data_IF_577632923371
#
_entry.id   IF_577632923371
#
_cell.length_a   1.000
_cell.length_b   1.000
_cell.length_c   1.000
_cell.angle_alpha   90.00
_cell.angle_beta   90.00
_cell.angle_gamma   90.00
#
_symmetry.space_group_name_H-M   'P 1'
#
loop_
_entity.id
_entity.type
_entity.pdbx_description
1 polymer ?
#
# COMPACT_ATOMS: atom_id res chain seq x y z
N UNK A 1 -25.01 -7.44 37.94
CA UNK A 1 -24.94 -8.01 36.73
C UNK A 1 -23.77 -7.91 36.09
N UNK A 2 -22.80 -8.69 35.76
CA UNK A 2 -22.08 -8.58 35.01
C UNK A 2 -21.90 -8.95 33.57
N UNK A 3 -22.48 -8.41 32.73
CA UNK A 3 -22.82 -8.42 31.39
C UNK A 3 -21.32 -9.89 30.97
N UNK A 4 -23.11 -11.08 29.94
CA UNK A 4 -20.94 -12.14 29.69
C UNK A 4 -20.16 -11.27 28.75
N UNK A 5 -19.14 -11.34 28.75
CA UNK A 5 -18.44 -11.00 27.76
C UNK A 5 -17.66 -11.75 27.15
N UNK A 6 -18.21 -11.91 25.99
CA UNK A 6 -17.43 -12.91 24.97
C UNK A 6 -16.21 -12.63 24.60
N UNK A 7 -15.00 -13.78 24.52
CA UNK A 7 -14.00 -13.16 24.41
C UNK A 7 -14.21 -13.65 22.73
N UNK A 8 -13.53 -12.22 22.18
CA UNK A 8 -13.67 -11.83 20.44
C UNK A 8 -14.02 -10.72 20.10
N UNK A 9 -14.25 -9.33 20.94
CA UNK A 9 -15.21 -8.49 20.47
C UNK A 9 -13.64 -7.08 20.59
N UNK A 10 -12.42 -7.64 19.64
CA UNK A 10 -11.52 -6.65 19.87
C UNK A 10 -11.49 -6.71 18.18
N UNK A 11 -11.82 -6.98 17.25
CA UNK A 11 -11.87 -7.07 15.95
C UNK A 11 -12.81 -6.42 15.28
N UNK A 12 -14.33 -6.65 15.69
CA UNK A 12 -15.32 -5.81 14.99
C UNK A 12 -15.60 -4.36 14.64
N UNK A 13 -14.61 -4.11 14.75
CA UNK A 13 -14.65 -2.25 14.32
C UNK A 13 -13.22 -1.70 14.77
N UNK A 14 -13.15 -1.16 13.13
CA UNK A 14 -11.66 -0.65 13.30
C UNK A 14 -12.45 1.08 12.59
N UNK A 15 -11.74 2.04 13.87
CA UNK A 15 -12.05 3.53 13.44
C UNK A 15 -10.73 3.73 12.02
N UNK A 16 -12.13 4.43 10.83
CA UNK A 16 -10.97 5.35 10.32
C UNK A 16 -10.46 6.52 10.32
N UNK A 17 -9.75 7.41 9.34
CA UNK A 17 -9.13 8.77 9.10
C UNK A 17 -10.14 9.49 9.31
N UNK A 18 -11.14 9.34 8.67
CA UNK A 18 -12.29 10.29 8.47
C UNK A 18 -12.86 10.29 10.05
N UNK A 19 -12.66 9.02 10.96
CA UNK A 19 -13.79 9.29 12.12
C UNK A 19 -14.78 8.33 11.96
N UNK A 20 -15.28 7.73 10.94
CA UNK A 20 -16.28 6.86 10.59
C UNK A 20 -15.80 5.75 11.51
N UNK A 21 -17.01 4.63 11.69
CA UNK A 21 -16.10 2.98 12.17
C UNK A 21 -16.72 2.11 11.45
N UNK A 22 -15.99 0.91 10.67
CA UNK A 22 -16.78 -0.04 10.08
C UNK A 22 -16.49 -0.92 10.51
N UNK A 23 -16.86 -2.40 10.13
CA UNK A 23 -16.33 -3.47 10.43
C UNK A 23 -15.30 -3.98 9.43
N UNK A 24 -13.79 -4.32 9.47
CA UNK A 24 -12.87 -5.25 9.01
C UNK A 24 -13.46 -5.44 7.75
N UNK A 25 -14.55 -6.95 8.29
CA UNK A 25 -15.06 -7.83 7.20
C UNK A 25 -15.96 -7.32 5.83
N UNK A 26 -16.26 -5.61 6.26
CA UNK A 26 -16.27 -5.01 5.24
C UNK A 26 -15.83 -4.67 3.88
N UNK A 27 -14.56 -5.12 3.86
CA UNK A 27 -13.42 -5.08 2.70
C UNK A 27 -13.37 -6.48 2.13
N UNK A 28 -13.26 -5.97 0.81
CA UNK A 28 -13.16 -7.38 -0.21
C UNK A 28 -11.30 -7.35 0.02
N UNK A 29 -11.14 -8.18 -0.64
CA UNK A 29 -9.60 -9.01 -0.26
C UNK A 29 -9.10 -7.71 -1.21
N UNK A 30 -9.68 -7.88 -3.06
CA UNK A 30 -9.25 -7.19 -3.94
C UNK A 30 -9.67 -5.68 -4.05
N UNK A 31 -10.11 -5.00 -3.19
CA UNK A 31 -11.16 -3.76 -2.90
C UNK A 31 -10.15 -2.42 -3.11
N UNK A 32 -9.76 -1.53 -4.14
CA UNK A 32 -8.81 -0.85 -3.71
C UNK A 32 -9.43 0.36 -3.44
N UNK A 33 -10.80 0.77 -3.35
CA UNK A 33 -11.64 1.98 -2.58
C UNK A 33 -13.07 1.54 -1.91
N UNK A 34 -13.14 2.15 -0.59
CA UNK A 34 -14.50 2.36 0.11
C UNK A 34 -14.98 3.41 -0.23
N UNK A 35 -16.35 3.54 -1.02
CA UNK A 35 -17.51 4.51 -0.40
C UNK A 35 -17.43 4.83 1.03
N UNK A 36 -17.27 5.39 1.53
CA UNK A 36 -17.66 5.75 2.87
C UNK A 36 -18.63 6.30 3.06
N UNK A 37 -19.62 6.68 4.62
CA UNK A 37 -20.74 7.28 4.70
C UNK A 37 -20.45 8.61 5.27
N UNK A 38 -19.15 8.97 5.36
CA UNK A 38 -18.37 10.36 5.48
C UNK A 38 -18.85 11.18 4.35
N UNK A 39 -18.74 10.35 3.21
CA UNK A 39 -19.22 11.23 1.75
C UNK A 39 -18.48 10.97 0.72
N UNK A 40 -16.55 10.33 0.92
CA UNK A 40 -15.57 10.22 0.21
C UNK A 40 -15.42 9.31 0.07
N UNK A 41 -14.41 8.75 -0.42
CA UNK A 41 -13.72 7.16 -1.28
C UNK A 41 -12.13 6.80 -0.64
N UNK A 42 -12.15 6.45 -0.01
CA UNK A 42 -11.02 5.50 0.98
C UNK A 42 -10.31 4.59 0.28
N UNK A 43 -8.83 4.94 0.04
CA UNK A 43 -7.71 3.82 -0.61
C UNK A 43 -7.89 2.71 0.67
N UNK A 44 -8.05 1.72 -0.22
CA UNK A 44 -7.53 0.10 0.93
C UNK A 44 -6.33 -0.74 0.39
N UNK A 45 -5.63 -1.47 1.37
CA UNK A 45 -4.79 -2.10 0.85
C UNK A 45 -4.72 -3.23 2.33
N UNK A 46 -4.36 -4.64 1.66
CA UNK A 46 -4.54 -5.74 2.53
C UNK A 46 -2.59 -6.07 1.91
N UNK A 47 -1.99 -6.95 2.73
CA UNK A 47 -0.89 -7.15 3.25
C UNK A 47 -0.86 -8.49 2.06
N UNK A 48 -2.13 -8.81 1.98
CA UNK A 48 -2.07 -9.63 0.59
C UNK A 48 -1.60 -9.03 -0.99
N UNK A 49 -1.99 -7.59 -0.69
CA UNK A 49 -1.95 -7.27 -2.46
C UNK A 49 -0.44 -7.74 -2.83
N UNK A 50 -0.07 -7.79 -3.80
CA UNK A 50 0.96 -7.69 -4.16
C UNK A 50 1.57 -6.36 -4.82
N UNK A 51 2.84 -5.98 -5.34
CA UNK A 51 3.43 -4.82 -5.50
C UNK A 51 3.11 -4.08 -6.26
N UNK A 52 2.61 -5.52 -7.61
CA UNK A 52 2.14 -5.42 -9.17
C UNK A 52 1.09 -4.56 -8.94
N UNK A 53 0.30 -4.27 -7.76
CA UNK A 53 -0.75 -3.27 -8.02
C UNK A 53 -0.75 -1.55 -8.05
N UNK A 54 0.95 -1.52 -7.57
CA UNK A 54 1.20 -0.27 -8.12
C UNK A 54 2.38 0.22 -8.62
N UNK A 55 3.08 -1.11 -9.14
CA UNK A 55 4.58 -0.86 -10.20
C UNK A 55 4.32 -2.56 -11.05
N UNK A 56 4.99 -2.06 -12.23
CA UNK A 56 4.84 -3.46 -13.11
C UNK A 56 5.72 -4.47 -12.42
N UNK A 57 5.97 -6.11 -12.79
CA UNK A 57 6.35 -6.76 -12.09
C UNK A 57 8.06 -7.08 -11.80
N UNK A 58 8.51 -5.81 -13.46
CA UNK A 58 9.69 -6.07 -13.51
C UNK A 58 10.32 -5.21 -12.65
N UNK A 59 9.59 -3.85 -11.98
CA UNK A 59 10.30 -3.03 -11.25
C UNK A 59 10.09 -3.42 -9.48
N UNK A 60 9.33 -4.02 -9.15
CA UNK A 60 8.84 -5.45 -8.13
C UNK A 60 9.72 -5.65 -8.17
N UNK A 61 10.41 -6.42 -8.79
CA UNK A 61 11.46 -7.53 -8.56
C UNK A 61 12.82 -7.02 -8.47
N UNK A 62 13.06 -5.66 -9.50
CA UNK A 62 14.40 -4.83 -8.69
C UNK A 62 13.99 -4.52 -7.64
N UNK A 63 13.22 -3.80 -6.93
CA UNK A 63 13.01 -3.21 -5.78
C UNK A 63 13.22 -4.07 -4.29
N UNK A 64 12.50 -5.72 -5.06
CA UNK A 64 13.28 -6.44 -3.95
C UNK A 64 14.75 -7.32 -4.19
N UNK A 65 15.13 -6.77 -4.82
CA UNK A 65 16.55 -7.54 -4.82
C UNK A 65 17.85 -6.17 -4.80
N UNK A 66 17.04 -4.87 -4.53
CA UNK A 66 18.04 -3.59 -4.76
C UNK A 66 17.93 -3.74 -2.95
N UNK A 67 16.77 -3.49 -2.67
CA UNK A 67 15.61 -3.02 -0.73
C UNK A 67 16.48 -4.13 -0.12
N UNK A 68 17.30 -4.12 0.68
CA UNK A 68 17.82 -5.25 1.83
C UNK A 68 16.84 -5.12 2.96
N UNK A 69 15.72 -5.80 3.52
CA UNK A 69 14.89 -6.15 4.86
C UNK A 69 15.66 -6.50 5.59
N UNK A 70 15.39 -5.49 6.67
CA UNK A 70 16.19 -6.12 8.45
C UNK A 70 14.91 -6.52 9.16
N UNK A 71 14.08 -7.23 9.04
CA UNK A 71 12.74 -7.98 9.65
C UNK A 71 12.37 -9.69 9.51
N UNK A 72 11.03 -9.58 9.62
CA UNK A 72 11.36 -11.20 9.32
C UNK A 72 10.53 -11.51 7.76
N UNK A 73 10.46 -10.93 6.92
CA UNK A 73 10.28 -10.80 5.89
C UNK A 73 11.48 -10.58 4.89
N UNK A 74 11.27 -12.20 3.89
CA UNK A 74 12.51 -12.78 2.90
C UNK A 74 12.62 -11.27 2.14
N UNK A 75 12.02 -10.79 1.93
CA UNK A 75 12.24 -9.20 0.58
C UNK A 75 11.44 -8.29 0.87
N UNK A 76 11.42 -7.41 0.31
CA UNK A 76 10.71 -6.15 -0.21
C UNK A 76 9.17 -6.49 -0.29
N UNK A 77 8.10 -6.28 0.49
CA UNK A 77 6.81 -6.35 0.19
C UNK A 77 5.71 -5.27 0.21
N UNK A 78 4.43 -5.57 0.19
CA UNK A 78 3.37 -4.26 0.41
C UNK A 78 3.59 -3.88 1.52
N UNK A 79 3.98 -4.74 2.76
CA UNK A 79 3.64 -4.47 4.22
C UNK A 79 4.94 -3.23 4.40
N UNK A 80 6.13 -3.91 3.95
CA UNK A 80 7.08 -2.63 3.85
C UNK A 80 6.63 -1.37 3.27
N UNK A 81 6.33 -1.54 2.14
CA UNK A 81 5.81 -0.05 1.27
C UNK A 81 4.98 0.74 1.69
N UNK A 82 3.88 0.07 2.38
CA UNK A 82 2.29 0.69 3.43
C UNK A 82 3.41 1.26 4.54
N UNK A 83 4.54 0.50 5.05
CA UNK A 83 4.76 1.08 6.23
C UNK A 83 5.64 2.42 6.21
N UNK A 84 6.29 2.57 4.58
CA UNK A 84 6.57 3.88 4.57
C UNK A 84 5.60 5.07 3.95
N UNK A 85 4.52 4.51 3.71
CA UNK A 85 3.49 5.61 3.60
C UNK A 85 2.62 5.96 4.83
N UNK A 86 3.10 4.95 5.59
CA UNK A 86 2.15 5.20 7.18
C UNK A 86 3.24 6.35 7.57
N UNK A 87 4.62 5.83 7.21
CA UNK A 87 5.20 7.25 8.26
C UNK A 87 4.75 8.41 7.79
N UNK A 88 4.98 8.53 6.19
CA UNK A 88 5.01 10.06 5.88
C UNK A 88 3.75 10.70 6.09
N UNK A 89 2.41 9.65 5.99
CA UNK A 89 1.12 10.11 6.33
C UNK A 89 0.54 9.16 7.66
N UNK A 90 0.92 9.95 8.46
CA UNK A 90 0.83 8.79 10.07
C UNK A 90 -1.26 9.34 10.67
N UNK A 91 -1.17 10.17 10.15
CA UNK A 91 -2.97 11.13 10.33
C UNK A 91 -3.70 10.78 9.36
N UNK A 92 -2.93 10.30 8.12
CA UNK A 92 -4.39 10.31 7.21
C UNK A 92 -4.15 8.32 6.84
N UNK A 93 -3.83 7.98 7.60
CA UNK A 93 -4.29 6.77 7.18
C UNK A 93 -3.74 5.87 8.47
N UNK A 94 -5.23 5.12 9.13
CA UNK A 94 -5.00 3.77 9.76
C UNK A 94 -4.21 2.59 9.68
N UNK A 95 -3.95 1.66 10.23
CA UNK A 95 -3.26 -0.02 10.06
C UNK A 95 -4.71 -0.51 10.81
N UNK A 96 -5.04 -1.40 10.54
CA UNK A 96 -5.78 -2.57 11.61
C UNK A 96 -4.89 -3.74 11.30
N UNK A 97 -4.88 -4.60 12.70
CA UNK A 97 -4.31 -5.92 12.62
C UNK A 97 -5.47 -7.23 13.04
N UNK A 98 -5.65 -7.92 11.50
CA UNK A 98 -7.09 -8.65 11.36
C UNK A 98 -6.69 -10.26 11.47
N UNK A 99 -5.12 -10.55 12.05
CA UNK A 99 -4.59 -11.78 11.61
C UNK A 99 -5.56 -13.05 12.53
N UNK A 100 -6.02 -12.18 13.65
CA UNK A 100 -6.74 -13.05 14.29
C UNK A 100 -8.19 -13.41 13.87
N UNK A 101 -8.78 -12.89 12.56
CA UNK A 101 -9.84 -13.09 12.25
C UNK A 101 -9.39 -13.62 10.90
N UNK A 102 -9.43 -15.37 11.02
CA UNK A 102 -9.66 -16.59 9.70
C UNK A 102 -11.05 -15.97 8.20
N UNK A 103 -11.88 -15.53 8.77
CA UNK A 103 -12.74 -15.19 7.72
C UNK A 103 -12.19 -14.12 6.90
N UNK A 104 -11.52 -13.25 7.46
CA UNK A 104 -10.99 -12.30 6.48
C UNK A 104 -9.86 -12.18 4.85
N UNK A 105 -9.00 -13.17 5.57
CA UNK A 105 -7.98 -13.58 5.30
C UNK A 105 -6.91 -12.79 4.44
N UNK A 106 -6.68 -11.77 5.53
CA UNK A 106 -5.03 -10.82 5.52
C UNK A 106 -4.82 -10.68 6.61
N UNK A 107 -3.87 -10.52 7.30
CA UNK A 107 -3.21 -9.95 8.46
C UNK A 107 -3.34 -8.53 8.95
N UNK A 108 -3.25 -8.07 8.03
CA UNK A 108 -3.28 -6.01 8.16
C UNK A 108 -4.20 -5.53 6.93
N UNK A 109 -4.94 -4.49 7.86
CA UNK A 109 -5.34 -3.64 6.60
C UNK A 109 -4.94 -2.32 6.53
N UNK A 110 -5.12 -1.36 5.54
CA UNK A 110 -4.17 0.22 5.41
C UNK A 110 -5.74 0.52 4.91
N UNK A 111 -6.32 1.43 5.64
CA UNK A 111 -7.03 2.60 5.02
C UNK A 111 -6.86 3.86 5.55
N UNK A 112 -6.24 4.49 4.02
CA UNK A 112 -6.25 5.95 3.94
C UNK A 112 -7.45 6.83 3.83
N UNK A 113 -7.43 8.37 4.17
CA UNK A 113 -8.02 9.15 3.97
C UNK A 113 -8.53 9.67 2.47
N UNK A 114 -8.07 9.20 1.57
CA UNK A 114 -7.57 9.60 0.42
C UNK A 114 -8.18 8.19 -0.95
N UNK A 115 -8.13 8.71 -1.99
CA UNK A 115 -8.64 7.87 -2.77
C UNK A 115 -7.77 6.76 -3.00
N UNK A 116 -8.17 5.69 -4.49
CA UNK A 116 -6.82 4.54 -4.64
C UNK A 116 -5.76 5.35 -5.57
N UNK A 117 -6.23 6.59 -6.88
CA UNK A 117 -5.24 7.23 -6.87
C UNK A 117 -4.30 8.33 -6.55
N UNK A 118 -4.87 8.52 -5.83
CA UNK A 118 -3.80 9.57 -4.60
C UNK A 118 -3.14 8.55 -4.00
N UNK A 119 -3.13 7.80 -3.54
CA UNK A 119 -2.71 6.57 -2.70
C UNK A 119 -1.20 5.95 -3.91
N UNK A 120 -1.68 5.58 -4.92
CA UNK A 120 -0.40 5.18 -5.98
C UNK A 120 0.08 6.30 -6.33
N UNK A 121 -0.02 7.39 -6.55
CA UNK A 121 1.00 8.14 -6.49
C UNK A 121 1.65 8.75 -5.76
N UNK A 122 1.23 8.75 -4.13
CA UNK A 122 2.17 8.83 -3.06
C UNK A 122 3.00 7.31 -3.02
N UNK A 123 2.68 6.49 -3.13
CA UNK A 123 3.55 5.17 -3.23
C UNK A 123 4.75 5.08 -4.65
N UNK A 124 4.19 5.69 -5.65
CA UNK A 124 5.37 5.82 -6.89
C UNK A 124 6.30 7.08 -6.67
N UNK A 125 6.16 8.03 -5.72
CA UNK A 125 6.47 8.84 -5.26
C UNK A 125 7.71 8.67 -4.41
N UNK A 126 7.31 7.63 -3.31
CA UNK A 126 8.12 6.85 -2.24
C UNK A 126 9.02 6.15 -3.11
N UNK A 127 8.37 5.33 -3.80
CA UNK A 127 9.26 4.00 -4.44
C UNK A 127 10.88 4.74 -4.92
N UNK A 128 10.30 6.19 -6.04
CA UNK A 128 11.19 6.77 -6.28
C UNK A 128 12.54 7.37 -5.51
N UNK A 129 11.56 8.15 -4.33
CA UNK A 129 12.53 8.42 -3.27
C UNK A 129 13.50 7.41 -2.21
N UNK A 130 13.05 6.16 -2.35
CA UNK A 130 13.68 4.75 -1.79
C UNK A 130 14.17 4.46 -2.88
N UNK A 131 14.44 4.34 -3.89
CA UNK A 131 15.28 3.77 -5.12
C UNK A 131 16.64 5.04 -5.33
N UNK A 132 16.23 6.43 -5.12
CA UNK A 132 17.64 7.30 -5.05
C UNK A 132 18.33 7.19 -4.19
N UNK A 133 17.70 6.76 -2.37
CA UNK A 133 18.28 6.35 -1.47
C UNK A 133 19.47 5.19 -1.72
N UNK A 134 18.89 4.35 -2.39
CA UNK A 134 19.50 2.98 -2.19
C UNK A 134 20.94 3.53 -3.31
N UNK A 135 20.52 4.01 -4.68
CA UNK A 135 21.59 3.85 -5.71
C UNK A 135 22.49 5.17 -5.29
N UNK A 136 22.41 6.09 -4.42
CA UNK A 136 22.99 6.94 -3.55
C UNK A 136 24.20 6.07 -2.09
N UNK A 137 23.49 5.18 -1.83
CA UNK A 137 24.83 4.42 -1.20
C UNK A 137 25.75 3.67 -1.46
N UNK A 138 25.57 3.57 -3.11
CA UNK A 138 26.89 3.10 -4.05
C UNK A 138 27.73 4.06 -4.17
N UNK A 139 28.90 3.08 -4.24
CA UNK A 139 30.06 3.76 -4.49
C UNK A 139 30.84 3.93 -5.94
N UNK A 140 29.17 4.08 -6.89
CA UNK A 140 29.30 4.62 -8.35
C UNK A 140 28.86 5.59 -8.54
N UNK A 141 29.61 6.55 -8.61
CA UNK A 141 29.44 8.18 -8.90
C UNK A 141 28.76 8.30 -10.39
N UNK A 142 28.70 7.31 -11.80
CA UNK A 142 28.52 6.72 -12.46
C UNK A 142 26.96 7.02 -12.68
N UNK A 143 26.71 5.71 -11.90
CA UNK A 143 25.03 5.20 -11.62
C UNK A 143 24.49 5.69 -11.10
N UNK A 144 24.81 6.83 -10.25
CA UNK A 144 24.58 8.28 -8.86
C UNK A 144 23.87 9.28 -10.04
N UNK A 145 24.19 9.53 -11.29
CA UNK A 145 24.29 10.54 -11.77
C UNK A 145 23.24 10.28 -12.76
N UNK A 146 23.58 9.25 -13.67
CA UNK A 146 22.54 8.73 -14.47
C UNK A 146 21.35 8.52 -14.01
N UNK A 147 20.87 8.35 -12.19
CA UNK A 147 19.64 7.67 -11.48
C UNK A 147 18.93 9.13 -11.62
N UNK A 148 19.66 10.40 -11.41
CA UNK A 148 19.29 11.81 -10.78
C UNK A 148 18.90 12.39 -12.51
N UNK A 149 19.41 11.87 -13.38
CA UNK A 149 18.78 12.39 -14.63
C UNK A 149 17.60 11.91 -15.28
N UNK A 150 17.65 10.46 -14.99
CA UNK A 150 16.61 9.86 -15.35
C UNK A 150 15.17 10.26 -14.89
N UNK A 151 15.97 10.38 -13.34
CA UNK A 151 14.48 10.61 -12.09
C UNK A 151 13.57 12.25 -12.21
N UNK A 152 14.81 13.00 -13.18
CA UNK A 152 14.13 14.61 -13.75
C UNK A 152 13.16 14.26 -14.67
N UNK A 153 13.11 13.27 -15.42
CA UNK A 153 12.51 13.22 -16.49
C UNK A 153 11.33 12.45 -16.64
N UNK A 154 11.01 11.86 -15.41
CA UNK A 154 10.24 10.68 -14.90
C UNK A 154 8.04 11.42 -14.85
N UNK A 155 7.80 10.91 -15.30
CA UNK A 155 6.56 11.72 -15.34
C UNK A 155 5.75 10.73 -14.62
N UNK A 156 5.45 10.84 -13.41
CA UNK A 156 4.53 9.86 -12.32
C UNK A 156 3.43 10.16 -12.84
N UNK A 157 2.68 11.64 -13.27
CA UNK A 157 1.37 11.13 -13.31
C UNK A 157 0.60 10.75 -14.58
N UNK A 158 1.94 11.00 -15.69
CA UNK A 158 1.79 9.64 -17.39
C UNK A 158 2.08 8.58 -16.68
N UNK A 159 3.03 7.80 -15.69
CA UNK A 159 3.18 6.46 -15.37
C UNK A 159 1.73 6.12 -14.70
N UNK A 160 1.28 6.57 -13.87
CA UNK A 160 -0.13 5.89 -12.95
C UNK A 160 -1.40 6.24 -14.12
N UNK A 161 -1.34 7.07 -15.07
CA UNK A 161 -2.51 7.36 -15.82
C UNK A 161 -2.38 6.02 -16.74
N UNK A 162 -1.12 6.08 -17.75
CA UNK A 162 -1.05 4.88 -18.22
C UNK A 162 -0.98 3.14 -17.69
N UNK A 163 -0.46 3.34 -16.30
CA UNK A 163 -0.83 1.68 -15.63
C UNK A 163 -1.64 1.91 -15.34
N UNK A 164 -2.80 2.56 -14.75
CA UNK A 164 -4.20 2.49 -14.70
C UNK A 164 -4.71 1.89 -15.95
N UNK A 165 -4.70 2.78 -17.28
CA UNK A 165 -5.52 2.36 -17.98
C UNK A 165 -5.24 1.19 -18.61
N UNK A 166 -4.31 -0.01 -18.26
CA UNK A 166 -3.69 -1.11 -18.53
C UNK A 166 -4.00 -2.10 -17.72
N UNK A 167 -4.99 -1.67 -17.44
CA UNK A 167 -5.12 -3.27 -15.78
C UNK A 167 -6.65 -3.09 -15.75
N UNK A 168 -7.23 -4.33 -15.21
CA UNK A 168 -8.65 -4.31 -14.51
C UNK A 168 -8.42 -4.76 -13.33
N UNK A 169 -8.29 -3.41 -12.80
CA UNK A 169 -8.50 -3.46 -11.57
C UNK A 169 -9.15 -4.26 -10.57
N UNK A 170 -10.72 -5.09 -10.91
CA UNK A 170 -12.19 -5.65 -10.48
C UNK A 170 -11.39 -6.56 -9.34
N UNK A 171 -10.22 -7.46 -9.01
CA UNK A 171 -9.86 -8.85 -9.08
C UNK A 171 -9.02 -8.75 -7.78
N UNK A 172 -8.48 -9.78 -7.07
CA UNK A 172 -7.85 -9.91 -6.13
C UNK A 172 -6.55 -9.96 -6.62
N UNK A 173 -6.65 -10.60 -8.14
CA UNK A 173 -4.94 -10.90 -9.00
C UNK A 173 -4.50 -9.73 -9.34
N UNK A 174 -5.59 -8.51 -9.75
CA UNK A 174 -5.05 -7.66 -10.14
C UNK A 174 -3.96 -8.13 -11.46
N UNK A 175 -4.57 -8.35 -12.62
CA UNK A 175 -4.28 -8.60 -14.11
C UNK A 175 -4.20 -7.81 -14.97
N UNK A 176 -3.33 -7.65 -15.70
CA UNK A 176 -3.44 -6.66 -17.22
C UNK A 176 -4.65 -7.15 -18.49
N UNK A 177 -5.20 -5.87 -18.83
CA UNK A 177 -6.18 -6.06 -19.39
C UNK A 177 -5.42 -7.19 -20.66
#
# INVERSE_FOLDING_TARGET
MPEPRVPGSGGDRMELPCGETVSPRAFDLGQREFDCDCGETHAIVTDAHPLSRFVPEDIAAQLRAVIDTDDEYEEFSTVHLMGSVLEEFPEEIVVEDVSEDGQIGAALIWVADFDSRRLHRVVVELLVELMDHAVGHTDDDELQAEFESQMAEFDVEGFIEAYRDQRDFEDEYDRPV
#
